data_IF_149199577151
#
_entry.id   IF_149199577151
#
_cell.length_a   1.000
_cell.length_b   1.000
_cell.length_c   1.000
_cell.angle_alpha   90.00
_cell.angle_beta   90.00
_cell.angle_gamma   90.00
#
_symmetry.space_group_name_H-M   'P 1'
#
loop_
_entity.id
_entity.type
_entity.pdbx_description
1 polymer ?
#
# COMPACT_ATOMS: atom_id res chain seq x y z
N UNK A 1 3.89 -23.95 -8.13
CA UNK A 1 3.55 -22.85 -9.45
C UNK A 1 3.14 -24.36 -10.18
N UNK A 2 1.42 -23.98 -10.76
CA UNK A 2 0.23 -24.90 -11.29
C UNK A 2 0.69 -24.89 -12.35
N UNK A 3 1.20 -25.45 -13.56
CA UNK A 3 1.49 -25.68 -14.99
C UNK A 3 -0.03 -25.66 -15.19
N UNK A 4 -0.83 -24.56 -15.95
CA UNK A 4 -1.67 -25.29 -17.33
C UNK A 4 -1.35 -25.62 -18.03
N UNK A 5 -1.29 -26.70 -18.07
CA UNK A 5 -1.30 -27.66 -19.48
C UNK A 5 -2.74 -27.90 -20.04
N UNK A 6 -2.45 -27.30 -21.40
CA UNK A 6 -3.53 -27.26 -21.95
C UNK A 6 -3.48 -28.93 -22.57
N UNK A 7 -3.86 -30.03 -22.02
CA UNK A 7 -4.22 -31.13 -22.35
C UNK A 7 -5.67 -31.02 -23.53
N UNK A 8 -5.37 -30.58 -24.68
CA UNK A 8 -6.68 -31.52 -25.53
C UNK A 8 -6.93 -32.52 -25.61
N UNK A 9 -8.02 -32.75 -24.34
CA UNK A 9 -8.43 -34.17 -24.20
C UNK A 9 -9.42 -33.85 -25.02
N UNK A 10 -9.06 -35.48 -26.75
CA UNK A 10 -10.29 -35.23 -27.90
C UNK A 10 -11.07 -36.61 -26.60
N UNK A 11 -12.17 -36.43 -25.94
CA UNK A 11 -12.76 -36.82 -25.51
C UNK A 11 -13.63 -37.43 -26.54
N UNK A 12 -13.08 -38.94 -27.14
CA UNK A 12 -13.89 -39.44 -28.03
C UNK A 12 -15.35 -39.64 -27.91
N UNK A 13 -16.24 -39.16 -28.24
CA UNK A 13 -17.53 -39.13 -28.21
C UNK A 13 -17.86 -40.19 -28.76
N UNK A 14 -18.21 -41.80 -28.03
CA UNK A 14 -18.87 -42.75 -29.15
C UNK A 14 -19.73 -42.40 -29.87
N UNK A 15 -19.37 -42.46 -31.11
CA UNK A 15 -20.83 -42.13 -32.31
C UNK A 15 -20.81 -43.05 -32.34
N UNK A 16 -21.89 -43.66 -32.73
CA UNK A 16 -22.58 -45.00 -33.43
C UNK A 16 -22.56 -44.70 -34.92
N UNK A 17 -21.55 -44.38 -35.70
CA UNK A 17 -21.08 -44.35 -36.89
C UNK A 17 -21.03 -45.74 -37.34
N UNK A 18 -21.55 -46.56 -38.49
CA UNK A 18 -21.27 -47.48 -38.78
C UNK A 18 -19.76 -47.57 -39.13
N UNK A 19 -19.18 -48.46 -38.52
CA UNK A 19 -17.79 -48.55 -38.59
C UNK A 19 -17.51 -48.91 -40.05
N UNK A 20 -17.14 -48.00 -40.88
CA UNK A 20 -16.48 -48.22 -42.51
C UNK A 20 -15.14 -48.41 -42.74
N UNK A 21 -14.37 -48.68 -41.71
CA UNK A 21 -13.12 -49.35 -41.59
C UNK A 21 -12.76 -50.41 -42.28
N UNK A 22 -12.19 -50.34 -42.96
CA UNK A 22 -11.41 -51.32 -43.61
C UNK A 22 -10.10 -51.78 -43.62
N UNK A 23 -10.16 -53.44 -43.36
CA UNK A 23 -9.07 -54.08 -42.58
C UNK A 23 -8.40 -54.70 -44.06
N UNK A 24 -6.73 -54.25 -43.61
CA UNK A 24 -5.90 -54.73 -44.69
C UNK A 24 -4.56 -55.51 -44.27
N UNK A 25 -4.59 -56.57 -44.79
CA UNK A 25 -3.38 -57.42 -44.65
C UNK A 25 -2.43 -57.27 -45.01
N UNK A 26 -1.05 -57.85 -44.32
CA UNK A 26 0.10 -57.48 -44.90
C UNK A 26 0.72 -58.61 -45.11
N UNK A 27 2.49 -57.84 -46.24
CA UNK A 27 2.96 -59.36 -47.18
C UNK A 27 3.58 -59.94 -45.40
N UNK A 28 3.50 -61.51 -45.46
CA UNK A 28 3.72 -62.38 -45.14
C UNK A 28 5.60 -62.14 -45.21
N UNK A 29 6.52 -62.28 -43.68
CA UNK A 29 7.80 -62.32 -43.67
C UNK A 29 8.17 -63.63 -44.94
N UNK A 30 9.39 -63.30 -45.48
CA UNK A 30 9.84 -64.21 -46.48
C UNK A 30 9.32 -64.87 -47.53
N UNK A 31 8.28 -64.42 -47.67
CA UNK A 31 6.89 -65.00 -48.32
C UNK A 31 6.35 -63.90 -49.67
N UNK A 32 6.87 -63.96 -51.08
CA UNK A 32 6.76 -62.79 -52.34
C UNK A 32 5.25 -63.06 -52.34
N UNK A 33 4.11 -62.01 -52.04
CA UNK A 33 2.98 -61.78 -52.86
C UNK A 33 2.20 -62.51 -51.82
N UNK A 34 2.51 -63.42 -50.65
CA UNK A 34 1.69 -63.82 -49.86
C UNK A 34 1.33 -62.69 -48.94
N UNK A 35 0.02 -62.36 -48.66
CA UNK A 35 -0.92 -61.42 -47.88
C UNK A 35 -1.27 -62.45 -46.87
N UNK A 36 -0.98 -61.72 -45.43
CA UNK A 36 -1.90 -62.90 -43.90
C UNK A 36 -1.83 -61.32 -42.83
N UNK A 37 -3.00 -61.74 -42.42
CA UNK A 37 -3.39 -60.88 -41.29
C UNK A 37 -2.78 -61.73 -39.85
N UNK A 38 -2.08 -62.69 -39.83
CA UNK A 38 -1.70 -63.65 -38.48
C UNK A 38 -0.89 -62.56 -37.53
N UNK A 39 0.45 -61.70 -38.19
CA UNK A 39 1.48 -61.07 -37.46
C UNK A 39 0.83 -59.54 -37.19
N UNK A 40 0.52 -59.34 -38.51
CA UNK A 40 -0.03 -57.54 -38.32
C UNK A 40 -1.25 -57.74 -39.21
N UNK A 41 -1.95 -56.47 -39.07
CA UNK A 41 -3.17 -56.03 -39.99
C UNK A 41 -2.99 -54.25 -39.82
N UNK A 42 -3.74 -53.86 -40.58
CA UNK A 42 -4.12 -52.28 -40.76
C UNK A 42 -5.40 -52.17 -40.89
N UNK A 43 -6.20 -51.14 -40.21
CA UNK A 43 -7.55 -50.74 -40.14
C UNK A 43 -7.39 -49.32 -40.31
N UNK A 44 -7.96 -48.62 -41.88
CA UNK A 44 -8.28 -47.69 -42.52
C UNK A 44 -9.49 -46.96 -42.98
N UNK A 45 -9.91 -45.92 -42.17
CA UNK A 45 -11.02 -45.49 -41.93
C UNK A 45 -11.26 -44.36 -42.71
N UNK A 46 -11.67 -44.35 -44.48
CA UNK A 46 -11.99 -44.05 -45.33
C UNK A 46 -12.42 -42.12 -45.02
N UNK A 47 -13.32 -42.26 -44.20
CA UNK A 47 -13.97 -41.10 -44.08
C UNK A 47 -13.30 -40.20 -42.91
N UNK A 48 -12.42 -40.65 -42.58
CA UNK A 48 -11.43 -39.71 -41.29
C UNK A 48 -10.05 -39.66 -41.96
N UNK A 49 -9.71 -40.55 -43.23
CA UNK A 49 -8.43 -41.06 -43.82
C UNK A 49 -7.21 -41.63 -42.65
N UNK A 50 -8.25 -41.51 -41.76
CA UNK A 50 -6.54 -42.10 -40.70
C UNK A 50 -6.97 -43.40 -40.59
N UNK A 51 -5.59 -44.06 -40.46
CA UNK A 51 -5.47 -45.43 -40.12
C UNK A 51 -4.70 -45.97 -38.38
N UNK A 52 -4.88 -47.47 -38.23
CA UNK A 52 -4.53 -48.26 -36.99
C UNK A 52 -3.86 -49.44 -37.51
N UNK A 53 -2.54 -49.39 -36.97
CA UNK A 53 -1.43 -50.90 -36.72
C UNK A 53 -1.93 -51.57 -36.12
N UNK A 54 -2.10 -52.93 -36.36
CA UNK A 54 -2.76 -53.77 -35.16
C UNK A 54 -1.64 -54.57 -35.29
N UNK A 55 -1.31 -55.58 -33.73
CA UNK A 55 -1.09 -56.91 -33.84
C UNK A 55 -1.93 -57.78 -34.43
N UNK A 56 -1.44 -58.89 -35.30
CA UNK A 56 -2.62 -59.94 -36.10
C UNK A 56 -2.88 -61.52 -34.93
N UNK A 57 -3.42 -62.19 -35.39
CA UNK A 57 -4.52 -63.22 -34.33
C UNK A 57 -3.39 -64.18 -34.02
N UNK A 58 -2.15 -64.26 -34.29
CA UNK A 58 -0.92 -65.28 -33.81
C UNK A 58 0.69 -64.33 -34.00
N UNK A 59 0.31 -63.27 -33.05
CA UNK A 59 1.67 -62.17 -33.35
C UNK A 59 2.56 -63.37 -32.60
N UNK A 60 3.82 -62.80 -32.73
CA UNK A 60 5.29 -62.94 -31.76
C UNK A 60 5.49 -63.35 -30.85
N UNK A 61 4.31 -62.25 -30.06
CA UNK A 61 3.65 -62.10 -28.78
C UNK A 61 2.50 -62.36 -28.45
N UNK A 62 2.05 -63.49 -27.65
CA UNK A 62 0.58 -64.41 -27.70
C UNK A 62 -0.09 -63.39 -27.51
N UNK A 63 0.36 -62.39 -26.32
CA UNK A 63 -0.43 -61.80 -24.95
C UNK A 63 -0.79 -60.27 -25.88
N UNK A 64 -0.42 -59.73 -26.75
CA UNK A 64 -0.71 -58.91 -27.70
C UNK A 64 -1.16 -59.25 -28.97
N UNK A 65 -2.14 -60.12 -29.14
CA UNK A 65 -3.06 -60.30 -30.31
C UNK A 65 -4.15 -59.24 -30.68
N UNK A 66 -4.40 -58.80 -31.28
CA UNK A 66 -5.26 -57.73 -32.00
C UNK A 66 -5.27 -56.56 -31.10
N UNK A 67 -3.91 -56.25 -30.22
CA UNK A 67 -3.66 -55.18 -29.41
C UNK A 67 -3.42 -53.79 -30.74
N UNK A 68 -4.29 -52.53 -30.47
CA UNK A 68 -3.21 -51.49 -31.56
C UNK A 68 -1.69 -51.09 -30.94
N UNK A 69 -0.73 -51.23 -32.06
CA UNK A 69 0.46 -50.39 -31.75
C UNK A 69 0.31 -49.56 -32.11
N UNK A 70 0.12 -48.45 -33.12
CA UNK A 70 0.13 -47.04 -33.84
C UNK A 70 -1.25 -46.92 -34.15
N UNK A 71 -1.38 -45.40 -34.21
CA UNK A 71 -1.81 -44.60 -34.64
C UNK A 71 -1.25 -44.08 -35.85
N UNK A 72 -2.16 -43.62 -36.90
CA UNK A 72 -1.86 -42.99 -38.04
C UNK A 72 -2.51 -41.76 -38.41
N UNK A 73 -2.19 -41.06 -38.46
CA UNK A 73 -2.96 -39.67 -38.44
C UNK A 73 -3.67 -38.92 -40.65
N UNK A 74 -4.42 -38.62 -40.75
CA UNK A 74 -4.75 -38.14 -41.91
C UNK A 74 -3.52 -37.66 -42.87
N UNK A 75 -2.48 -37.18 -42.18
CA UNK A 75 -1.73 -36.60 -43.06
C UNK A 75 -0.05 -37.96 -43.48
N UNK A 76 -0.82 -38.95 -43.05
CA UNK A 76 0.13 -40.48 -43.09
C UNK A 76 1.12 -40.59 -42.22
N UNK A 77 1.04 -39.57 -41.27
CA UNK A 77 2.24 -39.81 -40.20
C UNK A 77 2.10 -40.62 -38.97
N UNK A 78 2.71 -41.62 -38.26
CA UNK A 78 2.53 -42.09 -37.27
C UNK A 78 2.78 -41.33 -35.46
N UNK A 79 1.62 -41.60 -35.17
CA UNK A 79 1.22 -40.70 -33.99
C UNK A 79 2.38 -41.35 -32.60
N UNK A 80 3.06 -41.11 -32.01
CA UNK A 80 4.26 -41.65 -30.85
C UNK A 80 3.50 -40.34 -29.90
N UNK A 81 3.68 -40.91 -29.03
CA UNK A 81 3.73 -40.69 -27.19
C UNK A 81 5.15 -40.96 -26.76
N UNK A 82 5.98 -40.05 -25.91
CA UNK A 82 7.07 -40.83 -25.31
C UNK A 82 6.81 -41.56 -24.07
N UNK A 83 7.56 -42.28 -23.80
CA UNK A 83 7.68 -42.91 -22.67
C UNK A 83 7.17 -42.20 -20.98
N UNK A 84 7.62 -41.66 -20.90
CA UNK A 84 6.65 -40.38 -19.95
C UNK A 84 5.99 -39.40 -20.14
N UNK A 85 5.17 -39.79 -21.13
CA UNK A 85 3.69 -39.26 -21.93
C UNK A 85 3.84 -37.74 -21.79
N UNK A 86 4.96 -37.14 -22.01
CA UNK A 86 5.37 -35.04 -21.86
C UNK A 86 5.13 -35.28 -22.99
N UNK A 87 5.50 -35.75 -24.41
CA UNK A 87 5.67 -35.54 -25.64
C UNK A 87 4.62 -36.03 -26.51
N UNK A 88 4.02 -35.54 -26.99
CA UNK A 88 3.67 -36.07 -28.45
C UNK A 88 4.06 -35.50 -30.03
N UNK A 89 4.69 -36.23 -30.70
CA UNK A 89 4.80 -35.78 -31.85
C UNK A 89 4.73 -36.76 -32.92
N UNK A 90 4.49 -36.24 -34.32
CA UNK A 90 3.97 -37.10 -35.48
C UNK A 90 4.93 -37.81 -36.12
N UNK A 91 5.49 -38.87 -36.56
CA UNK A 91 6.62 -39.70 -37.07
C UNK A 91 6.30 -39.77 -38.89
N UNK A 92 7.44 -39.37 -39.13
CA UNK A 92 7.48 -39.41 -40.94
C UNK A 92 7.71 -41.47 -41.24
N UNK A 93 7.42 -42.02 -41.18
CA UNK A 93 7.77 -43.28 -41.94
C UNK A 93 7.08 -43.59 -43.30
N UNK A 94 8.41 -43.87 -43.91
CA UNK A 94 8.18 -43.99 -45.94
C UNK A 94 6.99 -44.80 -46.11
N UNK A 95 7.20 -46.19 -45.60
CA UNK A 95 6.24 -47.46 -46.21
C UNK A 95 5.05 -47.23 -45.53
N UNK A 96 4.68 -46.14 -43.85
CA UNK A 96 3.28 -45.79 -43.60
C UNK A 96 2.78 -44.86 -44.84
N UNK A 97 3.69 -43.81 -45.02
CA UNK A 97 3.26 -42.76 -45.75
C UNK A 97 2.64 -43.45 -47.42
N UNK A 98 2.99 -44.63 -48.08
CA UNK A 98 3.20 -44.89 -49.08
C UNK A 98 1.54 -45.72 -49.11
N UNK A 99 1.64 -46.48 -48.00
CA UNK A 99 0.46 -47.49 -47.89
C UNK A 99 -1.19 -46.56 -47.83
N UNK A 100 -0.86 -45.31 -46.82
CA UNK A 100 -1.64 -44.32 -47.09
C UNK A 100 -2.08 -43.63 -48.14
N UNK A 101 -1.22 -43.03 -49.05
CA UNK A 101 -1.38 -42.64 -49.75
C UNK A 101 -1.90 -43.76 -51.07
N UNK A 102 -1.62 -44.68 -51.34
CA UNK A 102 -2.28 -45.90 -52.09
C UNK A 102 -3.93 -46.66 -51.97
N UNK A 103 -4.25 -46.06 -50.31
CA UNK A 103 -5.99 -46.22 -50.41
C UNK A 103 -7.06 -45.07 -50.77
N UNK A 104 -6.30 -43.84 -51.79
CA UNK A 104 -6.83 -42.76 -52.07
C UNK A 104 -6.70 -43.08 -53.59
N UNK A 105 -5.88 -44.17 -54.33
CA UNK A 105 -5.23 -44.50 -55.31
C UNK A 105 -6.80 -45.25 -56.45
N UNK A 106 -6.99 -45.86 -57.35
CA UNK A 106 -7.74 -46.65 -58.17
C UNK A 106 -6.38 -47.70 -58.90
N UNK A 107 -5.15 -47.57 -58.18
CA UNK A 107 -3.95 -48.84 -58.42
C UNK A 107 -3.89 -50.18 -57.21
N UNK A 108 -2.97 -50.44 -57.31
CA UNK A 108 -2.65 -51.45 -56.35
C UNK A 108 -2.62 -51.24 -55.22
N UNK A 109 -2.99 -51.32 -54.02
CA UNK A 109 -3.00 -50.93 -52.72
C UNK A 109 -1.23 -51.36 -52.18
N UNK A 110 -0.72 -50.44 -51.62
CA UNK A 110 0.69 -50.98 -50.78
C UNK A 110 0.35 -51.38 -49.62
N UNK A 111 0.45 -53.04 -49.79
CA UNK A 111 0.11 -53.47 -48.44
C UNK A 111 1.47 -53.58 -47.62
N UNK A 112 1.93 -53.15 -46.63
CA UNK A 112 3.24 -53.09 -45.81
C UNK A 112 3.33 -54.31 -45.85
N UNK A 113 4.87 -54.88 -45.46
CA UNK A 113 4.97 -55.86 -45.50
C UNK A 113 4.85 -56.40 -44.04
N UNK A 114 5.06 -57.27 -42.84
CA UNK A 114 5.92 -57.70 -41.79
C UNK A 114 6.96 -57.16 -41.33
N UNK A 115 8.30 -56.97 -42.46
CA UNK A 115 9.73 -56.18 -42.03
C UNK A 115 9.20 -55.17 -41.65
N UNK A 116 8.58 -54.18 -42.85
CA UNK A 116 8.33 -52.77 -42.53
C UNK A 116 8.02 -52.21 -41.53
N UNK A 117 6.58 -53.27 -40.79
CA UNK A 117 6.21 -52.93 -39.46
C UNK A 117 6.82 -53.24 -38.53
N UNK A 118 7.77 -54.09 -38.34
CA UNK A 118 9.34 -54.79 -37.83
C UNK A 118 10.01 -53.76 -37.69
N UNK A 119 10.03 -52.97 -38.69
CA UNK A 119 11.56 -51.53 -38.72
C UNK A 119 11.21 -50.74 -37.59
N UNK A 120 9.74 -50.36 -38.38
CA UNK A 120 8.87 -49.21 -37.47
C UNK A 120 8.68 -49.60 -35.96
N UNK A 121 8.49 -50.49 -35.51
CA UNK A 121 8.52 -50.95 -34.00
C UNK A 121 9.57 -50.40 -33.38
N UNK A 122 10.88 -50.63 -33.98
CA UNK A 122 12.33 -50.59 -33.68
C UNK A 122 12.98 -48.94 -33.17
N UNK A 123 12.27 -48.42 -34.83
CA UNK A 123 12.32 -47.04 -34.61
C UNK A 123 11.46 -46.27 -34.01
N UNK A 124 10.10 -46.75 -33.40
CA UNK A 124 9.00 -45.70 -32.76
C UNK A 124 9.45 -45.69 -31.18
N UNK A 125 9.77 -47.36 -30.81
CA UNK A 125 10.83 -47.36 -29.66
C UNK A 125 12.02 -46.89 -29.30
N UNK A 126 12.39 -46.36 -30.52
CA UNK A 126 14.00 -45.34 -29.96
C UNK A 126 13.09 -44.48 -29.40
N UNK A 127 12.44 -43.78 -30.51
CA UNK A 127 11.96 -42.42 -30.40
C UNK A 127 11.07 -42.25 -29.41
N UNK A 128 10.61 -42.70 -28.51
CA UNK A 128 9.60 -43.00 -27.32
C UNK A 128 10.84 -42.56 -25.99
N UNK A 129 12.02 -43.78 -26.67
CA UNK A 129 13.02 -42.80 -25.10
C UNK A 129 13.77 -41.38 -25.03
N UNK A 130 13.55 -40.65 -26.32
CA UNK A 130 14.21 -39.24 -26.24
C UNK A 130 13.40 -38.62 -25.12
N UNK A 131 13.45 -38.39 -23.92
CA UNK A 131 13.38 -37.50 -22.85
C UNK A 131 13.91 -36.17 -23.08
N UNK A 132 12.88 -35.30 -22.89
CA UNK A 132 13.34 -33.65 -22.99
C UNK A 132 13.70 -33.30 -21.08
N UNK A 133 15.05 -32.81 -20.94
CA UNK A 133 15.18 -32.70 -19.34
C UNK A 133 14.89 -31.13 -19.47
N UNK A 134 13.62 -31.04 -19.30
CA UNK A 134 12.55 -29.47 -19.02
C UNK A 134 13.93 -29.24 -18.09
N UNK A 135 14.11 -29.03 -17.21
CA UNK A 135 14.64 -28.82 -16.06
C UNK A 135 15.94 -28.06 -16.45
N UNK A 136 16.53 -28.48 -17.21
CA UNK A 136 17.98 -27.82 -18.26
C UNK A 136 17.69 -26.50 -18.96
N UNK A 137 16.25 -27.16 -19.71
CA UNK A 137 15.85 -26.04 -20.37
C UNK A 137 15.54 -24.54 -19.78
N UNK A 138 14.17 -24.93 -18.46
CA UNK A 138 14.01 -23.33 -17.66
C UNK A 138 14.91 -23.26 -16.96
N UNK A 139 15.85 -23.98 -16.16
CA UNK A 139 16.68 -23.42 -15.47
C UNK A 139 17.48 -21.97 -15.59
N UNK A 140 18.08 -21.88 -17.23
CA UNK A 140 19.20 -21.23 -17.44
C UNK A 140 17.82 -19.59 -17.21
N UNK A 141 16.70 -19.67 -17.96
CA UNK A 141 15.05 -18.55 -17.69
C UNK A 141 15.31 -18.16 -16.37
N UNK A 142 14.88 -19.01 -15.63
CA UNK A 142 14.39 -18.86 -14.24
C UNK A 142 15.76 -19.26 -13.14
N UNK A 143 16.99 -18.78 -13.49
CA UNK A 143 18.08 -18.18 -12.53
C UNK A 143 17.57 -17.41 -11.14
N UNK A 144 16.86 -18.03 -10.44
CA UNK A 144 16.66 -17.23 -9.14
C UNK A 144 17.36 -18.04 -7.84
N UNK A 145 17.53 -17.17 -7.13
CA UNK A 145 18.73 -18.04 -6.07
C UNK A 145 18.13 -17.65 -5.03
N UNK A 146 17.61 -18.51 -4.33
CA UNK A 146 16.82 -18.70 -3.06
C UNK A 146 17.44 -19.33 -2.27
N UNK A 147 18.14 -18.85 -1.39
CA UNK A 147 19.24 -19.30 -0.01
C UNK A 147 18.37 -19.49 1.16
N UNK A 148 16.89 -18.79 1.18
CA UNK A 148 16.55 -19.14 2.59
C UNK A 148 14.96 -19.56 2.58
N UNK A 149 14.45 -19.59 4.16
CA UNK A 149 13.18 -20.30 4.09
C UNK A 149 12.71 -19.69 3.94
N UNK A 150 11.41 -20.02 3.27
CA UNK A 150 9.88 -19.95 2.77
C UNK A 150 9.78 -18.55 2.13
N UNK A 151 10.94 -18.48 1.40
CA UNK A 151 11.02 -17.34 0.22
C UNK A 151 11.08 -17.19 -1.24
N UNK A 152 10.79 -16.31 -1.47
CA UNK A 152 10.19 -16.17 -2.95
C UNK A 152 11.08 -15.44 -3.51
N UNK A 153 12.30 -15.15 -4.51
CA UNK A 153 12.95 -14.40 -5.60
C UNK A 153 11.97 -14.06 -6.65
N UNK A 154 11.57 -13.49 -6.79
CA UNK A 154 10.39 -12.53 -8.24
C UNK A 154 11.25 -12.16 -8.94
N UNK A 155 11.63 -13.07 -10.38
CA UNK A 155 12.24 -12.11 -11.39
C UNK A 155 13.42 -12.51 -11.83
N UNK A 156 13.70 -12.71 -13.28
CA UNK A 156 15.11 -12.74 -13.49
C UNK A 156 16.44 -12.18 -12.77
N UNK A 157 17.24 -13.00 -12.06
CA UNK A 157 18.39 -12.88 -11.29
C UNK A 157 17.94 -12.26 -10.12
N UNK A 158 16.99 -12.51 -9.11
CA UNK A 158 16.04 -11.87 -8.46
C UNK A 158 17.49 -13.14 -6.99
N UNK A 159 17.18 -12.44 -6.22
CA UNK A 159 18.26 -13.29 -4.98
C UNK A 159 16.87 -13.24 -3.56
N UNK A 160 17.23 -14.27 -2.61
CA UNK A 160 16.08 -13.79 -1.38
C UNK A 160 17.45 -13.36 -0.76
N UNK A 161 16.94 -12.52 0.08
CA UNK A 161 17.82 -12.01 1.24
C UNK A 161 17.60 -11.89 3.31
N UNK A 162 16.36 -13.01 2.96
CA UNK A 162 16.16 -13.48 4.53
C UNK A 162 14.61 -14.07 4.04
N UNK A 163 14.97 -14.90 5.29
CA UNK A 163 13.52 -15.83 5.73
C UNK A 163 12.30 -15.32 5.43
N UNK A 164 11.17 -15.92 5.11
CA UNK A 164 9.99 -15.26 4.98
C UNK A 164 9.89 -14.30 4.29
N UNK A 165 10.34 -14.03 2.85
CA UNK A 165 10.14 -12.98 2.03
C UNK A 165 9.98 -12.98 0.64
N UNK A 166 9.27 -12.37 -0.40
CA UNK A 166 9.00 -12.24 -1.10
C UNK A 166 9.99 -11.03 -2.03
N UNK A 167 10.95 -11.27 -2.22
CA UNK A 167 12.16 -10.37 -3.07
C UNK A 167 12.38 -10.44 -4.56
N UNK A 168 11.87 -8.88 -4.59
CA UNK A 168 12.12 -8.43 -6.23
C UNK A 168 12.91 -7.53 -6.99
N UNK A 169 13.95 -7.63 -6.23
CA UNK A 169 15.78 -7.55 -6.40
C UNK A 169 16.00 -8.53 -6.85
N UNK A 170 17.57 -7.72 -8.34
CA UNK A 170 18.17 -8.75 -8.63
C UNK A 170 19.54 -8.71 -8.84
N UNK A 171 20.44 -9.36 -8.93
CA UNK A 171 21.82 -8.93 -8.60
C UNK A 171 22.23 -8.55 -10.05
N UNK A 172 22.77 -7.50 -10.03
CA UNK A 172 23.35 -6.78 -11.25
C UNK A 172 24.35 -7.55 -11.86
N UNK A 173 24.55 -7.48 -13.43
CA UNK A 173 25.56 -7.82 -14.32
C UNK A 173 26.54 -6.94 -14.30
N UNK A 174 27.61 -6.85 -14.21
CA UNK A 174 29.14 -6.01 -14.83
C UNK A 174 28.61 -4.67 -14.72
N UNK A 175 28.14 -3.98 -15.37
CA UNK A 175 27.59 -2.77 -15.67
C UNK A 175 27.27 -1.93 -14.72
N UNK A 176 27.07 -2.05 -13.28
CA UNK A 176 26.44 -1.73 -11.76
C UNK A 176 27.36 -1.69 -11.10
N UNK A 177 28.08 -1.18 -9.95
CA UNK A 177 29.20 -0.67 -9.17
C UNK A 177 28.24 -1.58 -7.93
N UNK A 178 26.60 -1.62 -7.78
CA UNK A 178 26.08 -1.59 -6.94
C UNK A 178 25.77 -3.49 -7.10
N UNK A 179 25.71 -4.89 -6.31
CA UNK A 179 25.23 -5.90 -6.22
C UNK A 179 24.24 -6.11 -6.36
N UNK A 180 23.35 -5.24 -6.33
CA UNK A 180 21.91 -5.50 -6.17
C UNK A 180 21.20 -3.95 -6.61
N UNK A 181 20.57 -4.30 -7.72
CA UNK A 181 19.43 -3.55 -8.63
C UNK A 181 18.04 -3.50 -7.73
N UNK A 182 17.53 -2.87 -7.80
CA UNK A 182 15.69 -2.98 -7.48
C UNK A 182 14.51 -3.21 -8.58
N UNK A 183 13.40 -3.02 -8.41
CA UNK A 183 12.47 -3.26 -9.29
C UNK A 183 11.42 -1.69 -8.50
N UNK A 184 11.10 -1.43 -9.67
CA UNK A 184 9.48 -0.61 -9.18
C UNK A 184 8.28 -1.74 -9.07
N UNK A 185 7.34 -1.71 -8.23
CA UNK A 185 5.92 -2.63 -8.15
C UNK A 185 5.01 -1.46 -8.33
N UNK A 186 4.17 -1.46 -9.52
CA UNK A 186 3.26 -1.08 -10.03
C UNK A 186 1.85 -1.76 -10.27
N UNK A 187 1.06 -1.06 -10.68
CA UNK A 187 -0.53 -2.01 -10.46
C UNK A 187 -0.93 -2.46 -9.30
N UNK A 188 -0.81 -1.41 -8.49
CA UNK A 188 -1.17 -1.93 -6.76
C UNK A 188 -2.67 -1.25 -6.69
N UNK A 189 -3.79 -1.81 -6.05
CA UNK A 189 -4.69 -1.10 -5.87
C UNK A 189 -4.34 -0.53 -4.51
N UNK A 190 -5.46 0.42 -3.72
CA UNK A 190 -5.09 1.28 -2.41
C UNK A 190 -5.45 0.19 -1.69
N UNK A 191 -4.31 -0.26 -0.43
CA UNK A 191 -4.40 -1.09 0.88
C UNK A 191 -5.50 -0.97 1.78
N UNK A 192 -6.35 -1.70 2.04
CA UNK A 192 -7.35 -1.11 3.37
C UNK A 192 -7.25 -2.24 4.43
N UNK A 193 -6.68 -2.92 4.26
CA UNK A 193 -5.99 -3.75 5.92
C UNK A 193 -4.51 -3.57 6.23
N UNK A 194 -4.51 -3.85 7.56
CA UNK A 194 -2.85 -3.43 7.80
C UNK A 194 -2.38 -3.99 7.64
N UNK A 195 -1.84 -5.09 6.83
CA UNK A 195 -0.82 -5.70 6.01
C UNK A 195 -1.02 -5.41 4.53
N UNK A 196 -1.96 -4.79 4.05
CA UNK A 196 -1.80 -4.25 2.59
C UNK A 196 -0.38 -3.87 2.39
N UNK A 197 0.07 -3.64 0.70
CA UNK A 197 1.22 -2.88 0.56
C UNK A 197 0.18 -0.90 0.45
N UNK A 198 0.92 0.09 1.05
CA UNK A 198 0.17 1.38 0.90
C UNK A 198 0.74 1.66 -0.28
N UNK A 199 -0.30 2.48 -0.93
CA UNK A 199 0.31 2.89 -2.61
C UNK A 199 1.02 4.29 -2.19
N UNK A 200 1.88 4.92 -3.20
CA UNK A 200 2.85 5.90 -3.12
C UNK A 200 1.21 7.23 -2.65
N UNK A 201 0.42 6.62 -3.85
CA UNK A 201 -1.15 7.91 -3.43
C UNK A 201 -2.12 8.03 -2.06
N UNK A 202 -1.56 7.02 -1.39
CA UNK A 202 -1.77 6.70 -0.40
C UNK A 202 -1.42 8.10 0.88
N UNK A 203 0.45 7.08 0.46
CA UNK A 203 1.45 8.18 1.64
C UNK A 203 1.14 9.86 1.20
N UNK A 204 0.74 10.27 -0.10
CA UNK A 204 0.45 11.35 -0.36
C UNK A 204 -0.32 12.59 -0.04
N UNK A 205 -1.87 11.44 0.17
CA UNK A 205 -3.13 11.91 0.82
C UNK A 205 -2.84 12.29 2.96
N UNK A 206 -1.94 11.17 2.96
CA UNK A 206 -1.32 11.06 4.41
C UNK A 206 -0.54 11.97 4.24
N UNK A 207 0.26 13.23 3.80
CA UNK A 207 1.15 13.76 3.64
C UNK A 207 0.76 15.03 3.70
N UNK A 208 -0.80 15.54 2.49
CA UNK A 208 -1.31 16.78 2.79
C UNK A 208 -2.38 16.73 3.89
N UNK A 209 -2.32 15.54 4.62
CA UNK A 209 -3.69 16.09 5.84
C UNK A 209 -2.62 16.59 7.19
N UNK A 210 -1.48 15.91 6.81
CA UNK A 210 -0.44 16.30 8.09
C UNK A 210 0.48 17.42 7.86
N UNK A 211 0.13 17.78 6.71
CA UNK A 211 0.44 19.54 6.36
C UNK A 211 -0.45 20.36 6.59
N UNK A 212 -1.76 20.01 6.68
CA UNK A 212 -3.24 20.88 6.85
C UNK A 212 -3.23 21.17 8.35
N UNK A 213 -2.90 20.17 8.79
CA UNK A 213 -2.66 19.77 10.67
C UNK A 213 -1.87 20.49 11.34
N UNK A 214 -0.57 21.02 10.59
CA UNK A 214 0.22 21.29 11.07
C UNK A 214 -0.17 22.92 10.82
N UNK A 215 -0.16 23.73 9.92
CA UNK A 215 -0.77 25.02 9.49
C UNK A 215 -2.07 25.36 10.37
N UNK A 216 -2.82 24.31 10.61
CA UNK A 216 -4.25 24.67 11.23
C UNK A 216 -3.64 24.94 12.90
N UNK A 217 -3.09 23.76 13.32
CA UNK A 217 -2.27 23.87 14.86
C UNK A 217 -1.39 25.45 14.49
N UNK A 218 -0.88 25.84 13.80
CA UNK A 218 0.05 27.09 14.25
C UNK A 218 -0.63 28.09 14.33
N UNK A 219 -2.14 28.16 13.37
CA UNK A 219 -2.99 29.25 13.50
C UNK A 219 -3.86 29.15 15.28
N UNK A 220 -4.20 27.80 15.71
CA UNK A 220 -4.41 27.47 17.08
C UNK A 220 -4.07 28.45 18.07
N UNK A 221 -2.68 28.19 17.81
CA UNK A 221 -1.42 28.69 18.61
C UNK A 221 -1.15 30.53 18.66
N UNK A 222 -1.60 30.67 17.76
CA UNK A 222 -1.52 32.25 17.32
C UNK A 222 -2.67 33.29 18.25
N UNK A 223 -3.55 32.21 17.87
CA UNK A 223 -5.45 32.69 18.68
C UNK A 223 -5.14 32.67 20.07
N UNK A 224 -4.71 31.42 20.66
CA UNK A 224 -4.50 31.34 21.85
C UNK A 224 -3.54 32.15 22.61
N UNK A 225 -2.63 32.32 22.38
CA UNK A 225 -1.33 33.30 22.32
C UNK A 225 -1.37 34.84 22.66
N UNK A 226 -2.40 35.37 21.72
CA UNK A 226 -3.00 36.18 21.74
C UNK A 226 -3.94 36.59 22.47
N UNK A 227 -4.84 35.69 22.73
CA UNK A 227 -6.34 35.68 23.94
C UNK A 227 -5.15 35.39 25.69
N UNK A 228 -4.27 34.94 25.87
CA UNK A 228 -2.95 35.03 26.76
C UNK A 228 -2.82 36.48 26.98
N UNK A 229 -1.99 37.02 26.13
CA UNK A 229 -1.50 38.43 26.18
C UNK A 229 -2.62 39.54 26.64
N UNK A 230 -3.59 39.47 25.70
CA UNK A 230 -4.89 39.94 25.89
C UNK A 230 -5.50 39.54 27.50
N UNK A 231 -5.82 38.72 27.97
CA UNK A 231 -5.99 38.61 29.14
C UNK A 231 -4.69 38.94 30.65
N UNK A 232 -3.48 38.97 30.19
CA UNK A 232 -2.93 39.74 31.13
C UNK A 232 -2.74 41.33 31.14
N UNK A 233 -2.51 42.03 29.94
CA UNK A 233 -2.32 43.56 29.91
C UNK A 233 -3.70 43.71 30.55
N UNK A 234 -4.82 43.17 30.12
CA UNK A 234 -6.00 43.49 30.87
C UNK A 234 -6.16 43.79 32.26
N UNK A 235 -5.27 43.06 32.91
CA UNK A 235 -4.99 42.96 34.14
C UNK A 235 -3.89 43.75 34.88
N UNK A 236 -2.66 43.91 33.88
CA UNK A 236 -1.72 44.68 34.58
C UNK A 236 -1.04 45.84 34.01
N UNK A 237 -2.45 46.65 32.84
CA UNK A 237 -1.97 48.23 32.53
C UNK A 237 -3.47 48.64 33.25
N UNK A 238 -3.09 50.08 32.88
CA UNK A 238 -4.43 50.99 33.15
C UNK A 238 -4.31 51.66 32.28
N UNK A 239 -5.14 52.93 31.95
CA UNK A 239 -5.29 53.99 31.08
C UNK A 239 -5.12 55.33 31.42
N UNK A 240 -4.11 56.11 30.96
CA UNK A 240 -3.82 57.15 31.34
C UNK A 240 -4.74 59.00 30.79
N UNK A 241 -5.26 59.30 31.05
CA UNK A 241 -6.04 60.64 30.14
C UNK A 241 -5.07 61.78 30.16
N UNK A 242 -5.01 62.44 29.01
CA UNK A 242 -4.22 63.86 28.95
C UNK A 242 -3.87 64.16 30.22
N UNK A 243 -5.24 64.57 30.56
CA UNK A 243 -5.58 65.32 32.34
C UNK A 243 -4.60 64.41 33.39
N UNK A 244 -4.08 62.91 33.16
CA UNK A 244 -3.42 62.55 34.22
C UNK A 244 -4.41 61.31 34.91
N UNK A 245 -5.60 61.61 34.73
CA UNK A 245 -6.75 60.43 35.22
C UNK A 245 -6.37 59.53 35.00
N UNK A 246 -6.47 58.34 35.60
CA UNK A 246 -6.20 56.93 35.00
C UNK A 246 -7.55 56.00 35.26
N UNK A 247 -7.92 55.65 34.15
CA UNK A 247 -8.79 54.74 33.45
C UNK A 247 -9.24 53.61 33.13
N UNK A 248 -10.21 53.01 32.71
CA UNK A 248 -10.10 51.37 32.23
C UNK A 248 -8.74 51.31 30.93
N UNK A 249 -8.02 50.37 30.88
CA UNK A 249 -6.88 50.17 29.95
C UNK A 249 -7.60 50.29 28.12
N UNK A 250 -8.59 49.65 28.44
CA UNK A 250 -9.57 49.97 26.74
C UNK A 250 -10.05 50.81 26.06
N UNK A 251 -9.05 50.49 25.12
CA UNK A 251 -9.52 52.00 24.47
C UNK A 251 -8.64 53.44 24.92
N UNK A 252 -7.85 53.17 25.98
CA UNK A 252 -7.43 54.26 25.87
C UNK A 252 -6.16 54.63 25.12
N UNK A 253 -5.70 55.95 24.95
CA UNK A 253 -4.59 56.10 23.85
C UNK A 253 -3.47 55.64 24.43
N UNK A 254 -2.87 55.71 25.85
CA UNK A 254 -1.91 55.76 26.88
C UNK A 254 -2.43 55.00 27.78
N UNK A 255 -1.33 54.05 27.93
CA UNK A 255 -1.69 52.81 29.29
C UNK A 255 -0.33 53.15 29.68
N UNK A 256 0.08 52.71 31.34
CA UNK A 256 0.70 51.99 32.07
C UNK A 256 0.54 51.19 33.18
N UNK A 257 1.85 50.59 33.54
CA UNK A 257 1.49 49.07 34.22
C UNK A 257 1.08 49.53 35.54
N UNK A 258 0.05 48.76 36.14
CA UNK A 258 -0.85 49.21 37.23
C UNK A 258 0.07 49.56 38.59
N UNK A 259 1.67 48.93 38.55
CA UNK A 259 2.93 49.32 39.45
C UNK A 259 3.72 50.33 39.01
N UNK A 260 3.80 51.30 38.22
CA UNK A 260 4.04 52.37 37.95
C UNK A 260 2.83 53.40 38.05
N UNK A 261 1.51 52.81 38.09
CA UNK A 261 0.37 53.99 38.56
C UNK A 261 0.40 53.82 40.15
N UNK A 262 0.46 52.54 41.02
CA UNK A 262 0.62 53.06 41.90
C UNK A 262 1.39 53.45 42.77
N UNK A 263 3.07 53.26 42.41
CA UNK A 263 4.09 54.76 42.86
C UNK A 263 3.52 55.73 42.88
N UNK A 264 2.65 56.37 41.76
CA UNK A 264 2.33 57.70 40.97
C UNK A 264 1.01 58.04 42.00
N UNK A 265 0.01 56.99 42.40
CA UNK A 265 -0.79 57.03 43.16
C UNK A 265 -0.52 57.25 44.88
N UNK A 266 0.25 56.54 44.99
CA UNK A 266 1.26 56.69 46.53
C UNK A 266 1.79 57.81 47.10
N UNK A 267 2.83 58.21 45.93
CA UNK A 267 3.20 59.69 46.31
C UNK A 267 2.25 60.21 46.28
N UNK A 268 0.95 60.72 45.52
CA UNK A 268 -0.06 62.05 45.77
C UNK A 268 -0.69 61.86 47.12
N UNK A 269 -0.74 60.22 47.08
CA UNK A 269 -1.65 60.33 48.68
C UNK A 269 -0.78 60.86 49.98
N UNK A 270 0.87 60.38 49.79
CA UNK A 270 1.60 61.14 50.62
C UNK A 270 1.70 62.57 51.10
N UNK A 271 1.77 63.13 49.72
CA UNK A 271 1.49 64.78 49.77
C UNK A 271 0.00 65.28 50.18
N UNK A 272 -0.97 64.36 49.70
CA UNK A 272 -2.25 65.34 50.83
C UNK A 272 -2.19 64.58 52.26
N UNK A 273 -1.41 63.29 52.53
CA UNK A 273 -1.58 63.50 53.99
C UNK A 273 -0.67 64.51 55.01
N UNK A 274 0.48 64.89 54.44
CA UNK A 274 1.47 65.95 54.77
C UNK A 274 0.76 67.48 54.96
N UNK A 275 -0.17 67.84 53.47
CA UNK A 275 -1.17 68.70 53.35
C UNK A 275 -2.03 68.79 54.53
N UNK A 276 -3.01 67.59 54.78
CA UNK A 276 -4.03 67.37 55.37
C UNK A 276 -3.67 67.80 56.99
N UNK A 277 -1.95 67.01 57.50
CA UNK A 277 -1.94 67.24 59.01
C UNK A 277 -1.47 69.14 58.92
N UNK A 278 -0.65 69.59 58.07
CA UNK A 278 -0.79 71.41 58.19
C UNK A 278 -2.35 71.69 58.33
N UNK A 279 -3.36 71.90 57.46
CA UNK A 279 -4.50 72.16 57.89
C UNK A 279 -5.12 72.22 59.06
N UNK A 280 -5.05 70.78 59.44
CA UNK A 280 -5.28 70.35 60.78
C UNK A 280 -4.97 71.09 62.18
N UNK A 281 -3.36 71.45 61.99
CA UNK A 281 -2.87 72.54 62.66
C UNK A 281 -3.13 73.48 62.83
N UNK A 282 -3.10 73.89 61.59
CA UNK A 282 -4.13 75.44 61.09
C UNK A 282 -5.26 75.68 61.92
N UNK A 283 -6.34 74.49 61.85
CA UNK A 283 -7.67 74.96 62.59
C UNK A 283 -7.30 74.71 64.05
N UNK A 284 -6.44 73.85 64.40
CA UNK A 284 -6.78 73.66 66.10
C UNK A 284 -5.82 74.93 66.84
N UNK A 285 -5.05 75.92 65.70
CA UNK A 285 -4.57 77.07 66.23
C UNK A 285 -5.45 78.27 66.43
N UNK A 286 -6.45 78.30 64.94
CA UNK A 286 -7.36 79.26 64.81
C UNK A 286 -8.43 78.97 65.90
N UNK A 287 -8.67 77.20 66.30
CA UNK A 287 -9.77 77.14 67.56
C UNK A 287 -9.73 77.99 68.65
N UNK A 288 -8.28 77.97 68.63
CA UNK A 288 -7.42 78.17 70.00
C UNK A 288 -7.74 79.15 70.17
N UNK A 289 -7.32 80.36 68.84
CA UNK A 289 -7.11 82.04 68.77
C UNK A 289 -8.88 82.43 69.25
N UNK A 290 -9.95 81.65 68.20
CA UNK A 290 -11.15 82.44 68.53
C UNK A 290 -11.92 82.21 70.03
N UNK A 291 -11.42 81.18 70.83
CA UNK A 291 -11.70 80.62 72.03
C UNK A 291 -11.03 82.24 72.96
N UNK A 292 -10.04 82.29 73.11
CA UNK A 292 -9.17 82.97 73.46
C UNK A 292 -9.53 84.58 73.04
N UNK A 293 -10.38 84.93 72.13
CA UNK A 293 -11.10 86.09 71.79
C UNK A 293 -12.41 86.12 72.46
N UNK A 294 -12.81 84.83 72.31
CA UNK A 294 -14.10 84.95 72.97
C UNK A 294 -14.03 85.48 74.21
N UNK A 295 -13.37 84.48 75.22
CA UNK A 295 -12.98 85.04 76.56
C UNK A 295 -12.42 86.57 76.63
N UNK A 296 -11.70 86.83 76.02
CA UNK A 296 -11.83 88.58 76.03
C UNK A 296 -13.01 89.38 75.87
N UNK A 297 -13.99 89.03 74.93
CA UNK A 297 -14.66 90.05 74.42
C UNK A 297 -15.65 89.46 76.02
N UNK A 298 -15.83 88.55 76.88
CA UNK A 298 -16.55 88.42 77.73
C UNK A 298 -16.53 88.99 79.30
N UNK A 299 -15.29 88.73 78.90
CA UNK A 299 -14.32 89.51 80.21
C UNK A 299 -14.35 91.25 79.83
N UNK A 300 -14.42 91.91 78.90
CA UNK A 300 -14.45 93.26 78.27
C UNK A 300 -15.65 93.79 79.11
N UNK A 301 -16.87 92.39 78.16
CA UNK A 301 -18.42 92.68 78.35
C UNK A 301 -18.60 92.97 80.24
N UNK A 302 -17.86 92.34 81.09
CA UNK A 302 -18.25 92.49 82.40
C UNK A 302 -17.57 93.59 82.95
N UNK A 303 -16.83 93.71 82.78
CA UNK A 303 -16.13 95.22 82.48
C UNK A 303 -16.70 96.54 82.75
N UNK A 304 -17.38 96.81 81.45
CA UNK A 304 -17.92 97.22 80.96
C UNK A 304 -19.62 97.77 81.81
N UNK A 305 -20.11 96.14 82.17
CA UNK A 305 -21.45 96.33 82.74
C UNK A 305 -21.19 96.64 84.37
N UNK A 306 -19.97 96.22 85.13
CA UNK A 306 -19.72 96.93 86.02
C UNK A 306 -19.22 98.56 86.15
N UNK A 307 -18.59 99.16 85.01
CA UNK A 307 -18.20 100.57 85.59
C UNK A 307 -20.05 101.26 84.74
N UNK A 308 -20.73 100.50 83.83
CA UNK A 308 -22.34 101.51 83.99
C UNK A 308 -22.59 101.28 84.97
N UNK A 309 -22.85 100.17 85.92
CA UNK A 309 -23.54 100.04 87.72
C UNK A 309 -22.84 100.67 88.42
N UNK A 310 -21.92 100.89 88.52
CA UNK A 310 -20.96 102.07 89.16
C UNK A 310 -21.21 103.64 88.86
N UNK A 311 -21.05 103.79 87.67
CA UNK A 311 -21.47 105.10 87.53
C UNK A 311 -22.92 105.86 87.88
N UNK A 312 -23.86 104.74 88.46
CA UNK A 312 -25.52 104.97 88.28
C UNK A 312 -25.94 105.36 89.33
N UNK A 313 -24.55 105.43 90.46
CA UNK A 313 -24.82 105.81 92.25
C UNK A 313 -25.03 107.19 92.44
N UNK A 314 -25.65 107.92 92.52
CA UNK A 314 -25.78 109.56 92.86
C UNK A 314 -24.80 109.52 94.14
N UNK A 315 -24.08 110.64 94.02
CA UNK A 315 -23.07 110.94 94.71
C UNK A 315 -23.93 111.53 95.96
N UNK A 316 -23.81 110.96 96.76
CA UNK A 316 -24.63 111.20 98.17
C UNK A 316 -23.70 112.49 98.06
N UNK A 317 -25.26 113.92 98.57
CA UNK A 317 -24.38 115.22 99.04
C UNK A 317 -24.05 114.65 100.60
N UNK A 318 -22.92 115.76 101.33
CA UNK A 318 -22.44 116.12 102.44
C UNK A 318 -23.07 115.17 103.58
#
# INVERSE_FOLDING_TARGET
MAGVLFGVSFVTMADNTTDNTKRYSVHQYGQEGVLSSQKFYIKYNPDTKEAKIYFGTNPDQGKMANKELYTINSSGNVVVESDDGKLSFSYYDKDVHDFMNSMGSSKSVHNMSEDEIRSLINRVESIKKISVNTDAVLAPLLKSDTTHKNSVALGTDSVTTRDNEVYIGYKTGTESDKTYGTRVLGGLSDGTSNSDAATVRQVDRVKDSVEQLAQDTNTRLVVEAKKSREYTDSRTTVGVNPDGKLTRAEGATKTIAVNDGLVALSGRTDRIDYAVGAIDGRVTRNTQSIEKNSKAIAANTRTLQQTFSTSGQPAAPD
#
